data_IF_128207155080
#
_entry.id   IF_128207155080
#
_cell.length_a   1.000
_cell.length_b   1.000
_cell.length_c   1.000
_cell.angle_alpha   90.00
_cell.angle_beta   90.00
_cell.angle_gamma   90.00
#
_symmetry.space_group_name_H-M   'P 1'
#
loop_
_entity.id
_entity.type
_entity.pdbx_description
1 polymer ?
#
# COMPACT_ATOMS: atom_id res chain seq x y z
N UNK A 1 28.03 9.91 -8.22
CA UNK A 1 26.99 10.36 -8.50
C UNK A 1 26.40 9.42 -7.21
N UNK A 2 26.22 9.84 -6.07
CA UNK A 2 25.50 8.82 -4.98
C UNK A 2 24.18 8.53 -4.77
N UNK A 3 23.24 9.80 -5.22
CA UNK A 3 21.88 9.96 -4.84
C UNK A 3 20.62 9.03 -5.78
N UNK A 4 21.65 8.86 -7.14
CA UNK A 4 21.08 7.67 -7.80
C UNK A 4 20.78 6.72 -7.58
N UNK A 5 21.66 5.65 -6.52
CA UNK A 5 21.44 4.73 -5.82
C UNK A 5 20.65 4.74 -5.17
N UNK A 6 20.77 5.42 -3.79
CA UNK A 6 19.58 5.67 -3.05
C UNK A 6 18.48 5.43 -3.59
N UNK A 7 18.18 6.36 -4.27
CA UNK A 7 16.42 6.82 -4.93
C UNK A 7 16.43 4.96 -5.63
N UNK A 8 17.34 4.54 -6.08
CA UNK A 8 17.08 3.30 -6.89
C UNK A 8 16.30 2.60 -6.19
N UNK A 9 16.95 2.25 -4.61
CA UNK A 9 16.64 1.45 -3.56
C UNK A 9 15.57 1.54 -3.06
N UNK A 10 15.14 2.76 -2.69
CA UNK A 10 13.72 3.33 -2.51
C UNK A 10 12.61 3.29 -3.61
N UNK A 11 12.88 2.94 -4.94
CA UNK A 11 11.86 2.67 -5.91
C UNK A 11 11.71 1.11 -6.06
N UNK A 12 12.77 0.42 -5.60
CA UNK A 12 13.10 -0.94 -5.73
C UNK A 12 12.09 -1.74 -4.51
N UNK A 13 12.27 -0.77 -2.89
CA UNK A 13 11.68 -1.10 -2.10
C UNK A 13 9.74 -0.99 -1.90
N UNK A 14 9.55 -0.07 -3.20
CA UNK A 14 8.24 0.29 -3.55
C UNK A 14 7.37 -0.77 -4.19
N UNK A 15 8.20 -1.09 -5.30
CA UNK A 15 7.76 -2.10 -6.31
C UNK A 15 7.73 -3.51 -5.55
N UNK A 16 8.47 -4.15 -4.64
CA UNK A 16 7.91 -4.85 -3.67
C UNK A 16 7.09 -4.75 -3.22
N UNK A 17 6.82 -3.47 -2.41
CA UNK A 17 5.82 -3.69 -1.58
C UNK A 17 4.20 -3.20 -2.12
N UNK A 18 4.78 -2.77 -3.47
CA UNK A 18 2.98 -3.24 -4.30
C UNK A 18 3.15 -4.46 -4.43
N UNK A 19 4.03 -5.07 -5.14
CA UNK A 19 4.19 -6.62 -5.08
C UNK A 19 3.43 -7.77 -4.38
N UNK A 20 3.58 -7.15 -2.89
CA UNK A 20 2.65 -8.03 -1.78
C UNK A 20 1.92 -7.95 -1.46
N UNK A 21 1.30 -5.94 -1.43
CA UNK A 21 -0.21 -6.16 -1.89
C UNK A 21 -0.86 -6.49 -2.19
N UNK A 22 -0.77 -6.38 -3.54
CA UNK A 22 -1.46 -6.82 -4.95
C UNK A 22 -1.59 -7.92 -4.91
N UNK A 23 -0.54 -9.27 -3.98
CA UNK A 23 -0.85 -10.62 -3.77
C UNK A 23 -1.85 -10.78 -2.81
N UNK A 24 -1.52 -10.10 -1.47
CA UNK A 24 -2.55 -9.84 -0.57
C UNK A 24 -3.92 -9.29 -0.88
N UNK A 25 -4.01 -8.95 -1.79
CA UNK A 25 -5.59 -8.26 -2.32
C UNK A 25 -6.00 -9.27 -3.04
N UNK A 26 -7.13 -9.78 -2.46
CA UNK A 26 -7.96 -10.72 -2.72
C UNK A 26 -9.09 -10.05 -3.35
N UNK A 27 -9.70 -10.18 -4.65
CA UNK A 27 -10.83 -9.57 -5.12
C UNK A 27 -12.27 -10.27 -4.52
N UNK A 28 -12.28 -11.04 -3.21
CA UNK A 28 -13.35 -11.68 -2.63
C UNK A 28 -14.09 -10.75 -1.91
N UNK A 29 -13.89 -9.55 -1.74
CA UNK A 29 -15.09 -8.23 -1.30
C UNK A 29 -16.12 -7.79 -2.20
N UNK A 30 -16.08 -8.64 -3.87
CA UNK A 30 -17.15 -8.30 -4.79
C UNK A 30 -18.15 -9.48 -4.66
N UNK A 31 -17.31 -10.47 -3.86
CA UNK A 31 -18.52 -12.09 -4.17
C UNK A 31 -19.19 -12.04 -2.66
N UNK A 32 -19.07 -11.57 -1.97
CA UNK A 32 -19.24 -11.79 -0.33
C UNK A 32 -20.78 -10.14 0.39
N UNK A 33 -20.67 -9.16 -0.86
CA UNK A 33 -21.03 -7.95 -0.26
C UNK A 33 -22.16 -7.97 -1.73
N UNK A 34 -23.86 -7.91 -1.00
CA UNK A 34 -24.57 -7.74 -1.91
C UNK A 34 -24.99 -6.32 -2.62
N UNK A 35 -24.31 -5.11 -1.96
CA UNK A 35 -24.09 -3.90 -2.39
C UNK A 35 -23.42 -3.88 -4.06
N UNK A 36 -22.46 -4.74 -3.72
CA UNK A 36 -21.48 -4.55 -5.35
C UNK A 36 -22.47 -4.97 -6.41
N UNK A 37 -23.13 -5.95 -6.34
CA UNK A 37 -24.08 -6.42 -7.24
C UNK A 37 -25.15 -5.48 -7.74
N UNK A 38 -25.50 -4.76 -6.83
CA UNK A 38 -26.45 -3.38 -7.28
C UNK A 38 -25.53 -2.55 -8.01
N UNK A 39 -24.37 -2.44 -8.06
CA UNK A 39 -23.81 -1.14 -8.50
C UNK A 39 -22.74 -1.33 -10.08
N UNK A 40 -23.00 -2.74 -10.78
CA UNK A 40 -22.19 -3.04 -12.04
C UNK A 40 -20.99 -2.92 -11.70
N UNK A 41 -20.39 -3.06 -10.60
CA UNK A 41 -19.41 -3.15 -10.47
C UNK A 41 -18.73 -4.45 -10.82
N UNK A 42 -17.76 -4.33 -11.60
CA UNK A 42 -17.06 -5.64 -11.96
C UNK A 42 -15.68 -6.25 -11.36
N UNK A 43 -15.77 -7.45 -10.96
CA UNK A 43 -15.04 -8.06 -9.77
C UNK A 43 -13.44 -6.94 -9.77
N UNK A 44 -13.25 -7.25 -11.30
CA UNK A 44 -11.99 -6.59 -11.67
C UNK A 44 -11.26 -5.23 -11.00
N UNK A 45 -12.40 -4.64 -11.20
CA UNK A 45 -12.05 -2.76 -11.03
C UNK A 45 -12.35 -2.72 -9.23
N UNK A 46 -13.48 -3.85 -8.57
CA UNK A 46 -13.12 -3.56 -6.93
C UNK A 46 -11.78 -4.25 -6.74
N UNK A 47 -11.56 -5.08 -7.16
CA UNK A 47 -10.04 -5.55 -7.08
C UNK A 47 -8.72 -4.66 -7.07
N UNK A 48 -8.96 -3.82 -8.43
CA UNK A 48 -7.72 -2.95 -8.47
C UNK A 48 -7.92 -1.62 -7.24
N UNK A 49 -8.81 -1.35 -7.17
CA UNK A 49 -9.39 -0.30 -6.22
C UNK A 49 -8.65 -0.81 -4.71
N UNK A 50 -9.04 -1.83 -4.19
CA UNK A 50 -9.32 -3.14 -2.70
C UNK A 50 -7.49 -2.72 -3.14
N UNK A 51 -6.45 -3.10 -3.78
CA UNK A 51 -5.17 -3.51 -3.76
C UNK A 51 -4.42 -1.72 -3.86
N UNK A 52 -5.41 -0.93 -4.51
CA UNK A 52 -4.34 0.64 -4.36
C UNK A 52 -4.66 1.36 -2.92
N UNK A 53 -6.12 0.88 -2.73
CA UNK A 53 -6.33 1.54 -1.00
C UNK A 53 -5.29 0.48 -0.16
N UNK A 54 -5.25 -0.69 -0.05
CA UNK A 54 -4.30 -1.25 0.94
C UNK A 54 -2.92 -1.16 0.41
N UNK A 55 -2.47 -0.59 -0.54
CA UNK A 55 -1.05 -0.10 -0.66
C UNK A 55 -1.21 1.28 0.07
N UNK A 56 -1.50 2.18 -0.32
CA UNK A 56 -1.70 3.43 0.56
C UNK A 56 -1.80 3.12 2.04
N UNK A 57 -2.86 2.27 2.32
CA UNK A 57 -2.60 2.35 4.02
C UNK A 57 -1.51 1.58 4.51
N UNK A 58 -0.99 0.93 3.96
CA UNK A 58 0.58 0.34 4.44
C UNK A 58 1.29 1.30 4.46
N UNK A 59 2.03 2.27 3.08
CA UNK A 59 2.19 3.30 2.97
C UNK A 59 2.17 4.50 3.96
N UNK A 60 0.77 4.82 4.38
CA UNK A 60 0.36 6.03 5.29
C UNK A 60 0.86 5.18 6.77
N UNK A 61 0.51 3.74 7.20
CA UNK A 61 1.01 3.46 8.35
C UNK A 61 2.97 3.90 8.47
N UNK A 62 3.62 3.05 7.42
CA UNK A 62 5.09 2.96 7.55
C UNK A 62 5.46 4.60 7.71
N UNK A 63 4.66 5.53 6.75
CA UNK A 63 5.05 7.12 6.57
C UNK A 63 5.05 7.50 7.98
N UNK A 64 3.99 7.11 8.99
CA UNK A 64 3.43 7.58 10.62
C UNK A 64 4.73 6.71 11.42
N UNK A 65 4.96 5.74 11.38
CA UNK A 65 5.81 5.03 12.43
C UNK A 65 7.28 5.47 11.98
N UNK A 66 7.73 5.85 10.59
CA UNK A 66 8.72 6.63 10.34
C UNK A 66 9.02 7.94 10.86
N UNK A 67 7.83 9.07 10.55
CA UNK A 67 7.92 10.03 12.10
C UNK A 67 8.38 9.69 13.38
N UNK A 68 7.48 8.81 13.77
CA UNK A 68 7.21 8.79 15.23
C UNK A 68 8.68 7.88 15.63
N UNK A 69 9.45 7.29 14.75
CA UNK A 69 10.58 6.66 14.66
C UNK A 69 12.06 8.30 15.11
N UNK A 70 11.59 8.89 13.89
CA UNK A 70 12.20 9.57 13.56
C UNK A 70 12.12 11.20 14.99
N UNK A 71 11.13 11.39 15.48
CA UNK A 71 10.78 12.15 16.72
C UNK A 71 11.26 11.61 18.25
N UNK A 72 11.04 10.23 18.60
CA UNK A 72 11.60 9.39 19.61
C UNK A 72 12.75 9.56 19.63
N UNK A 73 13.67 9.05 18.45
CA UNK A 73 15.24 8.67 18.48
C UNK A 73 15.77 10.27 18.88
N UNK A 74 14.93 11.59 18.54
CA UNK A 74 15.51 12.77 18.08
C UNK A 74 15.57 13.16 20.13
N UNK A 75 14.68 12.88 20.49
CA UNK A 75 13.86 13.36 22.09
C UNK A 75 15.27 12.20 22.79
N UNK A 76 15.54 11.31 22.15
CA UNK A 76 16.87 10.19 23.27
C UNK A 76 17.97 10.40 22.70
N UNK A 77 18.54 11.47 21.91
CA UNK A 77 19.73 12.07 21.41
C UNK A 77 19.93 13.20 21.61
#
# INVERSE_FOLDING_TARGET
PGGAKSALIGVVGLIVLIAVAFALSTGTDVASNPKFASMEITEETSRQVGAGLMVFYILAGLAILSILYVEVTRLFK
#
